data_IF_743073096656
#
_entry.id   IF_743073096656
#
_cell.length_a   1.000
_cell.length_b   1.000
_cell.length_c   1.000
_cell.angle_alpha   90.00
_cell.angle_beta   90.00
_cell.angle_gamma   90.00
#
_symmetry.space_group_name_H-M   'P 1'
#
loop_
_entity.id
_entity.type
_entity.pdbx_description
1 polymer ?
#
# COMPACT_ATOMS: atom_id res chain seq x y z
N UNK A 1 6.78 25.32 -20.89
CA UNK A 1 7.02 24.86 -19.57
C UNK A 1 8.66 25.12 -18.71
N UNK A 2 8.74 25.76 -18.36
CA UNK A 2 10.11 25.56 -17.68
C UNK A 2 10.32 24.73 -16.74
N UNK A 3 11.75 24.21 -17.18
CA UNK A 3 12.26 22.92 -16.01
C UNK A 3 12.68 23.10 -14.74
N UNK A 4 12.06 23.32 -13.96
CA UNK A 4 12.78 23.18 -12.73
C UNK A 4 13.69 22.24 -12.63
N UNK A 5 14.96 23.05 -12.25
CA UNK A 5 16.18 21.77 -11.98
C UNK A 5 16.40 22.37 -10.28
N UNK A 6 16.00 20.87 -9.61
CA UNK A 6 16.05 20.99 -8.35
C UNK A 6 18.27 21.05 -7.98
N UNK A 7 18.31 22.09 -7.48
CA UNK A 7 19.88 21.76 -6.75
C UNK A 7 20.30 20.84 -5.94
N UNK A 8 21.44 20.91 -5.75
CA UNK A 8 22.06 20.19 -4.59
C UNK A 8 21.44 19.95 -3.56
N UNK A 9 21.78 21.47 -2.54
CA UNK A 9 20.56 21.45 -1.77
C UNK A 9 19.18 20.87 -1.45
N UNK A 10 18.32 21.13 -2.63
CA UNK A 10 17.08 21.06 -2.65
C UNK A 10 17.04 19.05 -2.95
N UNK A 11 17.82 18.40 -3.62
CA UNK A 11 18.21 17.26 -3.79
C UNK A 11 18.65 16.54 -1.83
N UNK A 12 19.51 17.03 -1.05
CA UNK A 12 19.96 16.63 -0.25
C UNK A 12 18.85 16.79 0.96
N UNK A 13 17.85 17.99 0.63
CA UNK A 13 16.46 18.09 1.61
C UNK A 13 15.45 16.93 1.64
N UNK A 14 15.32 16.55 0.36
CA UNK A 14 14.39 15.43 -0.49
C UNK A 14 15.36 14.31 0.79
N UNK A 15 16.60 14.29 0.21
CA UNK A 15 17.16 12.73 0.66
C UNK A 15 17.09 12.42 2.47
N UNK A 16 17.48 13.79 3.24
CA UNK A 16 17.59 13.73 4.19
C UNK A 16 15.95 13.87 5.23
N UNK A 17 14.82 13.98 4.83
CA UNK A 17 13.58 14.03 4.87
C UNK A 17 12.90 12.80 5.06
N UNK A 18 13.22 11.89 3.32
CA UNK A 18 13.40 10.25 3.46
C UNK A 18 13.90 9.53 3.73
N UNK A 19 14.83 9.94 4.31
CA UNK A 19 15.66 8.97 5.61
C UNK A 19 15.23 8.84 6.91
N UNK A 20 14.92 10.25 7.46
CA UNK A 20 13.78 10.44 8.39
C UNK A 20 12.76 9.87 8.58
N UNK A 21 11.72 9.94 7.53
CA UNK A 21 10.38 9.15 7.63
C UNK A 21 10.76 7.77 7.77
N UNK A 22 11.78 7.22 6.63
CA UNK A 22 11.98 5.66 6.73
C UNK A 22 12.48 5.20 7.98
N UNK A 23 12.56 5.71 9.32
CA UNK A 23 13.28 5.15 10.24
C UNK A 23 12.30 5.31 11.38
N UNK A 24 10.83 6.11 10.91
CA UNK A 24 9.63 6.28 12.13
C UNK A 24 8.89 4.93 11.19
N UNK A 25 9.03 3.79 12.68
CA UNK A 25 7.88 2.69 12.31
C UNK A 25 6.40 3.13 12.26
N UNK A 26 5.56 2.64 11.13
CA UNK A 26 4.52 2.89 11.05
C UNK A 26 3.95 1.66 10.33
N UNK A 27 4.31 0.64 10.85
CA UNK A 27 3.56 -0.62 10.02
C UNK A 27 2.03 -0.58 10.44
N UNK A 28 0.63 -0.83 9.41
CA UNK A 28 -0.44 -1.10 10.06
C UNK A 28 -0.93 -2.22 10.31
N UNK A 29 -1.76 -2.78 10.84
CA UNK A 29 -2.42 -3.96 11.51
C UNK A 29 -3.59 -4.28 10.89
N UNK A 30 -3.89 -5.18 10.21
CA UNK A 30 -4.83 -5.66 9.19
C UNK A 30 -5.93 -6.16 10.10
N UNK A 31 -5.62 -7.22 11.36
CA UNK A 31 -6.62 -7.45 12.72
C UNK A 31 -6.47 -6.28 13.46
N UNK A 32 -6.90 -4.65 13.23
CA UNK A 32 -6.99 -4.24 14.40
C UNK A 32 -8.18 -3.61 13.74
N UNK A 33 -9.20 -2.91 14.80
CA UNK A 33 -10.91 -1.99 14.26
C UNK A 33 -10.40 -1.22 14.12
N UNK A 34 -9.52 -0.16 14.78
CA UNK A 34 -9.10 1.22 14.71
C UNK A 34 -8.21 1.90 13.36
N UNK A 35 -8.29 3.25 13.33
CA UNK A 35 -7.79 3.88 12.71
C UNK A 35 -6.78 4.88 13.49
N UNK A 36 -6.22 5.14 13.19
CA UNK A 36 -4.92 4.10 12.63
C UNK A 36 -4.99 2.84 13.21
N UNK A 37 -4.95 2.00 12.41
CA UNK A 37 -4.60 0.55 13.03
C UNK A 37 -3.79 0.26 13.76
N UNK A 38 -2.30 0.89 13.95
CA UNK A 38 -1.48 0.66 14.61
C UNK A 38 -0.66 2.13 15.72
N UNK A 39 -0.60 2.14 17.20
CA UNK A 39 -0.19 2.93 17.82
C UNK A 39 1.01 3.88 17.33
N UNK A 40 2.09 3.05 16.59
CA UNK A 40 3.35 3.42 15.99
C UNK A 40 2.79 4.65 14.93
N UNK A 41 1.66 4.39 13.84
CA UNK A 41 1.26 5.12 12.38
C UNK A 41 1.08 6.67 13.60
N UNK A 42 0.78 7.09 14.97
CA UNK A 42 0.87 8.35 15.16
C UNK A 42 2.02 9.05 15.54
N UNK A 43 3.56 8.24 15.36
CA UNK A 43 4.32 8.99 15.20
C UNK A 43 4.97 9.42 14.62
N UNK A 44 4.81 9.00 13.39
CA UNK A 44 4.95 9.47 11.71
C UNK A 44 3.84 10.99 11.34
N UNK A 45 2.52 10.42 12.14
CA UNK A 45 1.72 11.66 11.78
C UNK A 45 2.22 13.03 12.25
N UNK A 46 2.14 12.75 14.03
CA UNK A 46 2.56 13.94 14.69
C UNK A 46 3.91 14.28 13.73
N UNK A 47 5.05 13.91 13.45
CA UNK A 47 6.20 14.05 13.07
C UNK A 47 5.78 14.94 11.91
N UNK A 48 5.32 14.67 10.93
CA UNK A 48 4.81 14.84 9.40
C UNK A 48 3.85 16.36 9.61
N UNK A 49 3.12 16.34 10.98
CA UNK A 49 2.29 17.16 11.47
C UNK A 49 2.61 18.53 11.70
N UNK A 50 3.66 18.53 12.75
CA UNK A 50 4.75 19.49 13.36
C UNK A 50 5.77 20.02 11.96
N UNK A 51 6.20 19.18 11.16
CA UNK A 51 7.01 19.47 10.28
C UNK A 51 6.19 20.68 9.30
N UNK A 52 5.17 20.34 8.99
CA UNK A 52 4.17 21.09 7.87
C UNK A 52 3.92 22.54 8.40
N UNK A 53 3.78 22.65 9.86
CA UNK A 53 3.91 23.94 10.63
C UNK A 53 4.54 24.59 10.86
N UNK A 54 6.09 23.96 10.88
CA UNK A 54 7.37 24.79 10.75
C UNK A 54 7.70 25.02 9.30
N UNK A 55 7.39 24.50 8.49
CA UNK A 55 7.53 25.21 6.94
C UNK A 55 6.29 26.40 6.77
N UNK A 56 5.61 26.81 7.85
CA UNK A 56 4.64 27.68 7.44
C UNK A 56 3.58 27.76 6.31
N UNK A 57 3.01 25.80 5.85
CA UNK A 57 1.95 25.69 5.28
C UNK A 57 0.38 26.61 5.86
N UNK A 58 -0.64 26.55 4.98
CA UNK A 58 -1.77 27.06 5.83
C UNK A 58 -2.84 25.97 6.35
N UNK A 59 -3.48 25.66 7.12
CA UNK A 59 -4.86 25.20 7.39
C UNK A 59 -4.38 23.76 7.59
N UNK A 60 -2.99 23.66 8.39
CA UNK A 60 -2.13 22.27 8.94
C UNK A 60 -3.26 21.66 9.85
N UNK A 61 -3.90 20.23 9.88
CA UNK A 61 -5.21 19.94 10.83
C UNK A 61 -4.55 18.39 10.82
N UNK A 62 -4.59 17.67 11.91
CA UNK A 62 -4.62 16.13 12.02
C UNK A 62 -6.22 15.83 13.03
N UNK A 63 -6.26 15.27 12.11
CA UNK A 63 -8.21 14.85 12.83
C UNK A 63 -8.13 13.91 13.77
N UNK A 64 -8.73 13.34 14.89
CA UNK A 64 -8.92 11.57 15.43
C UNK A 64 -8.47 10.27 14.81
N UNK A 65 -8.29 10.33 13.52
CA UNK A 65 -7.91 9.40 12.86
C UNK A 65 -6.65 9.59 12.09
N UNK A 66 -5.73 10.34 12.42
CA UNK A 66 -4.54 10.34 11.85
C UNK A 66 -4.59 11.07 10.33
N UNK A 67 -6.00 11.07 9.84
CA UNK A 67 -5.50 12.16 8.26
C UNK A 67 -4.92 13.29 8.94
N UNK A 68 -4.26 13.69 7.89
CA UNK A 68 -3.09 15.27 7.71
C UNK A 68 -3.61 15.95 6.41
N UNK A 69 -4.31 17.14 7.12
CA UNK A 69 -4.55 18.01 5.46
C UNK A 69 -3.63 19.26 5.74
N UNK A 70 -2.89 19.88 4.52
CA UNK A 70 -2.32 21.10 4.76
C UNK A 70 -2.58 22.04 3.10
N UNK A 71 -1.91 22.95 3.23
CA UNK A 71 -2.83 23.40 1.46
C UNK A 71 -1.56 24.74 1.90
N UNK A 72 -0.94 24.76 0.50
CA UNK A 72 -0.39 25.79 -0.27
C UNK A 72 -0.99 26.98 -0.61
N UNK A 73 -1.29 28.22 0.00
CA UNK A 73 -2.22 29.16 -0.69
C UNK A 73 -1.53 29.21 -2.29
N UNK A 74 -2.74 29.55 -2.92
CA UNK A 74 -2.30 30.09 -4.68
C UNK A 74 -1.83 31.49 -4.32
N UNK A 75 -0.94 31.57 -5.59
CA UNK A 75 -0.16 32.86 -5.87
C UNK A 75 -0.47 33.83 -7.09
N UNK A 76 -1.88 33.04 -7.43
CA UNK A 76 -2.22 33.64 -8.82
C UNK A 76 -3.74 33.88 -8.52
N UNK A 77 -4.26 33.89 -9.74
CA UNK A 77 -6.30 34.34 -9.68
C UNK A 77 -6.53 32.84 -8.88
N UNK A 78 -8.09 33.38 -7.78
CA UNK A 78 -8.87 32.38 -6.68
C UNK A 78 -9.57 31.70 -7.61
N UNK A 79 -9.38 32.02 -9.29
CA UNK A 79 -10.48 31.03 -10.05
C UNK A 79 -10.00 29.38 -10.59
N UNK A 80 -8.27 29.29 -10.24
CA UNK A 80 -7.95 28.26 -10.78
C UNK A 80 -8.27 27.32 -9.17
N UNK A 81 -8.41 26.01 -10.45
CA UNK A 81 -9.07 24.39 -9.64
C UNK A 81 -7.87 24.40 -8.23
N UNK A 82 -8.12 23.90 -7.37
CA UNK A 82 -7.40 23.38 -6.60
C UNK A 82 -6.70 21.88 -6.67
N UNK A 83 -6.00 21.40 -6.94
CA UNK A 83 -5.04 20.56 -6.79
C UNK A 83 -4.42 19.31 -5.82
N UNK A 84 -5.18 18.35 -5.85
CA UNK A 84 -4.72 17.85 -4.77
C UNK A 84 -3.21 16.99 -4.41
N UNK A 85 -2.54 16.69 -3.77
CA UNK A 85 -1.71 15.57 -3.76
C UNK A 85 -1.44 14.50 -2.55
N UNK A 86 -1.88 13.51 -2.41
CA UNK A 86 -1.71 12.46 -1.71
C UNK A 86 -0.84 11.60 -1.58
N UNK A 87 -0.22 11.32 -0.20
CA UNK A 87 0.26 10.00 0.07
C UNK A 87 -0.11 9.33 1.53
N UNK A 88 0.57 7.87 1.45
CA UNK A 88 0.15 7.23 2.56
C UNK A 88 1.53 6.98 3.49
N UNK A 89 1.56 7.18 4.58
CA UNK A 89 2.43 6.90 5.95
C UNK A 89 2.57 5.82 6.12
N UNK A 90 1.84 5.03 6.49
CA UNK A 90 2.32 3.56 7.02
C UNK A 90 2.88 2.55 5.67
N UNK A 91 3.19 1.28 6.10
CA UNK A 91 4.06 0.53 5.48
C UNK A 91 3.30 -0.88 5.67
N UNK A 92 3.63 -1.51 4.98
CA UNK A 92 2.92 -2.76 4.76
C UNK A 92 3.24 -3.92 5.57
N UNK A 93 2.22 -4.73 6.61
CA UNK A 93 2.20 -5.86 7.37
C UNK A 93 3.47 -6.75 6.98
N UNK A 94 3.39 -6.99 5.85
CA UNK A 94 4.15 -8.00 5.34
C UNK A 94 5.53 -8.64 5.56
N UNK A 95 6.56 -7.56 5.94
CA UNK A 95 7.59 -7.47 6.50
C UNK A 95 7.73 -6.58 7.57
N UNK A 96 8.86 -7.05 8.18
CA UNK A 96 9.24 -6.07 9.45
C UNK A 96 9.31 -4.60 9.04
N UNK A 97 9.26 -3.92 9.34
CA UNK A 97 8.68 -2.34 9.11
C UNK A 97 9.49 -1.50 10.60
N UNK A 98 10.52 -2.23 11.32
CA UNK A 98 10.95 -1.88 12.35
C UNK A 98 12.93 -1.50 12.18
N UNK A 99 13.62 -0.67 13.13
CA UNK A 99 14.73 -0.97 12.80
C UNK A 99 15.18 -0.62 11.43
N UNK A 100 14.58 0.04 10.67
CA UNK A 100 15.44 0.89 8.95
C UNK A 100 16.46 1.05 9.53
N UNK A 101 17.66 0.67 8.76
CA UNK A 101 18.64 0.85 8.19
C UNK A 101 19.12 1.14 7.02
N UNK A 102 18.60 2.28 6.61
CA UNK A 102 18.72 2.72 4.86
C UNK A 102 20.06 2.90 4.39
N UNK A 103 20.42 2.28 3.53
CA UNK A 103 21.83 2.07 2.83
C UNK A 103 22.09 2.67 1.45
N UNK A 104 23.12 3.83 1.09
CA UNK A 104 23.35 4.46 -0.17
C UNK A 104 24.12 4.31 -1.11
N UNK A 105 23.79 4.08 -1.82
CA UNK A 105 24.95 3.73 -3.12
C UNK A 105 24.53 4.48 -4.41
N UNK A 106 26.05 5.01 -4.40
CA UNK A 106 26.10 5.85 -5.32
C UNK A 106 26.27 5.39 -6.33
N UNK A 107 26.38 5.88 -7.80
CA UNK A 107 26.61 5.56 -8.99
C UNK A 107 26.28 4.04 -8.83
N UNK A 108 25.46 3.38 -9.23
CA UNK A 108 25.12 2.40 -9.11
C UNK A 108 25.65 1.85 -10.11
N UNK A 109 26.70 0.80 -10.27
CA UNK A 109 27.50 0.16 -11.51
C UNK A 109 26.90 -1.24 -12.44
N UNK A 110 25.20 -1.57 -11.49
CA UNK A 110 24.74 -2.52 -12.58
C UNK A 110 24.81 -4.23 -11.56
N UNK A 111 25.64 -4.13 -10.96
CA UNK A 111 25.88 -5.19 -10.65
C UNK A 111 24.98 -5.85 -9.48
N UNK A 112 25.53 -6.68 -8.17
CA UNK A 112 24.46 -7.23 -7.24
C UNK A 112 24.86 -6.23 -5.99
N UNK A 113 24.18 -5.91 -5.03
CA UNK A 113 24.32 -5.15 -3.81
C UNK A 113 24.34 -5.98 -2.68
N UNK A 114 25.55 -5.94 -2.10
CA UNK A 114 25.41 -6.83 -0.70
C UNK A 114 25.15 -5.80 0.32
N UNK A 115 23.56 -6.25 1.02
CA UNK A 115 23.56 -5.51 1.42
C UNK A 115 23.84 -5.46 3.24
N UNK A 116 23.46 -7.04 3.17
CA UNK A 116 24.46 -7.35 4.41
C UNK A 116 25.09 -8.61 4.75
N UNK A 117 26.40 -8.18 4.90
CA UNK A 117 27.42 -9.07 4.95
C UNK A 117 27.26 -10.20 5.73
N UNK A 118 26.80 -10.41 6.99
CA UNK A 118 27.07 -11.32 8.13
C UNK A 118 25.33 -12.05 7.63
N UNK A 119 24.50 -11.63 7.12
CA UNK A 119 23.01 -12.51 6.73
C UNK A 119 23.93 -13.14 5.30
N UNK A 120 24.06 -12.36 4.45
CA UNK A 120 24.22 -12.85 2.88
C UNK A 120 23.38 -12.12 2.20
N UNK A 121 22.30 -11.55 2.94
CA UNK A 121 21.49 -10.20 2.52
C UNK A 121 22.34 -9.64 0.85
N UNK A 122 21.33 -10.34 -0.36
CA UNK A 122 22.14 -9.88 -1.42
C UNK A 122 20.77 -9.31 -2.60
N UNK A 123 20.80 -8.29 -3.14
CA UNK A 123 20.18 -7.58 -3.88
C UNK A 123 20.56 -7.80 -5.44
N UNK A 124 19.94 -9.20 -5.95
CA UNK A 124 20.48 -9.44 -7.44
C UNK A 124 20.27 -8.56 -8.40
N UNK A 125 20.63 -8.24 -9.72
CA UNK A 125 20.56 -7.73 -10.47
C UNK A 125 20.12 -8.95 -12.05
N UNK A 126 20.12 -9.90 -11.38
CA UNK A 126 19.55 -11.26 -12.12
C UNK A 126 18.31 -11.36 -11.76
N UNK A 127 18.02 -11.49 -10.34
CA UNK A 127 16.80 -11.79 -9.75
C UNK A 127 15.93 -10.67 -10.12
N UNK A 128 16.30 -9.24 -10.34
CA UNK A 128 15.44 -8.25 -10.41
C UNK A 128 16.27 -7.18 -11.77
N UNK A 129 15.88 -7.61 -12.64
CA UNK A 129 16.31 -6.93 -14.20
C UNK A 129 16.22 -5.67 -14.26
N UNK A 130 15.08 -5.18 -13.53
CA UNK A 130 14.98 -3.71 -13.06
C UNK A 130 15.58 -2.74 -12.76
N UNK A 131 16.32 -3.55 -11.99
CA UNK A 131 18.02 -2.68 -11.18
C UNK A 131 18.79 -1.89 -12.45
N UNK A 132 18.71 -2.85 -13.69
CA UNK A 132 19.68 -2.42 -15.12
C UNK A 132 19.42 -1.21 -15.56
N UNK A 133 17.97 -0.82 -15.37
CA UNK A 133 17.23 0.88 -15.62
C UNK A 133 18.02 2.11 -14.81
N UNK A 134 18.50 0.82 -13.33
CA UNK A 134 18.88 2.43 -12.55
C UNK A 134 20.69 2.44 -12.75
N UNK A 135 21.45 2.10 -13.93
CA UNK A 135 22.97 2.22 -13.74
C UNK A 135 23.57 3.95 -13.75
N UNK A 136 24.23 3.86 -13.00
CA UNK A 136 24.35 5.53 -12.95
C UNK A 136 23.85 6.14 -11.75
N UNK A 137 22.55 5.42 -11.60
CA UNK A 137 22.11 6.09 -10.28
C UNK A 137 22.61 5.91 -9.04
N UNK A 138 21.54 7.10 -8.19
CA UNK A 138 21.86 6.85 -6.47
C UNK A 138 21.02 5.86 -6.18
N UNK A 139 20.72 4.70 -5.73
CA UNK A 139 19.93 3.88 -4.92
C UNK A 139 20.17 4.27 -3.62
N UNK A 140 18.71 3.64 -3.11
CA UNK A 140 18.44 3.80 -1.43
C UNK A 140 17.85 2.11 -1.12
N UNK A 141 18.34 1.33 -0.31
CA UNK A 141 17.92 0.45 0.49
C UNK A 141 18.20 -0.04 1.38
N UNK A 142 17.47 -1.08 2.18
CA UNK A 142 17.58 -1.52 3.40
C UNK A 142 18.66 -2.26 3.75
N UNK A 143 18.83 -2.65 5.10
CA UNK A 143 20.43 -4.10 4.95
C UNK A 143 20.05 -5.31 4.82
N UNK A 144 18.47 -5.41 4.06
CA UNK A 144 17.74 -6.61 3.97
C UNK A 144 17.49 -6.83 5.27
N UNK A 145 17.17 -6.18 6.43
CA UNK A 145 16.12 -6.68 7.36
C UNK A 145 14.95 -6.14 7.94
N UNK A 146 14.47 -5.36 6.98
CA UNK A 146 13.42 -4.42 7.43
C UNK A 146 13.06 -4.49 5.55
N UNK A 147 11.97 -3.59 5.51
CA UNK A 147 11.01 -2.75 4.61
C UNK A 147 12.38 -1.70 4.29
N UNK A 148 12.17 -1.06 3.32
CA UNK A 148 12.88 0.14 3.68
C UNK A 148 11.69 1.11 3.73
N UNK A 149 10.11 0.71 3.35
CA UNK A 149 9.10 1.76 3.68
C UNK A 149 8.86 3.01 2.79
N UNK A 150 9.72 2.68 1.77
CA UNK A 150 9.58 4.14 0.30
C UNK A 150 8.31 4.17 -0.36
N UNK A 151 7.46 2.69 -0.22
CA UNK A 151 5.96 2.95 -0.39
C UNK A 151 5.57 3.15 1.14
N UNK A 152 4.85 4.25 1.50
CA UNK A 152 4.72 5.18 0.04
C UNK A 152 5.49 6.49 1.16
N UNK A 153 6.47 6.38 1.88
CA UNK A 153 6.71 7.90 2.47
C UNK A 153 7.74 8.38 1.68
N UNK A 154 8.71 8.18 0.50
CA UNK A 154 8.68 8.68 -0.82
C UNK A 154 7.71 9.48 -0.95
N UNK A 155 6.56 9.26 -1.80
CA UNK A 155 5.74 10.08 -1.90
C UNK A 155 5.21 11.20 -1.08
N UNK A 156 5.28 10.78 0.56
CA UNK A 156 5.17 11.59 1.91
C UNK A 156 6.44 13.38 1.52
N UNK A 157 7.31 12.50 1.28
CA UNK A 157 8.61 13.53 1.12
C UNK A 157 8.57 14.02 0.15
N UNK A 158 8.59 13.34 -0.80
CA UNK A 158 8.45 14.25 -2.54
C UNK A 158 7.24 15.52 -2.01
N UNK A 159 5.96 15.39 -1.52
CA UNK A 159 5.29 16.42 -1.57
C UNK A 159 5.52 17.50 -0.43
N UNK A 160 5.88 16.74 0.79
CA UNK A 160 6.40 18.02 1.68
C UNK A 160 7.58 18.94 1.04
N UNK A 161 8.61 18.04 0.34
CA UNK A 161 9.91 18.88 -0.29
C UNK A 161 9.13 19.74 -1.31
N UNK A 162 8.53 19.28 -2.55
CA UNK A 162 7.66 20.29 -3.55
C UNK A 162 7.02 21.66 -2.59
N UNK A 163 6.43 21.42 -1.68
CA UNK A 163 5.16 22.92 -0.91
C UNK A 163 6.69 23.16 -0.42
N UNK A 164 7.65 22.95 0.10
CA UNK A 164 8.83 24.01 1.00
C UNK A 164 9.08 24.84 -0.03
N UNK A 165 9.26 24.19 -1.29
CA UNK A 165 9.91 24.83 -2.11
C UNK A 165 9.38 25.62 -3.10
N UNK A 166 8.11 25.69 -3.24
CA UNK A 166 7.17 26.33 -3.16
C UNK A 166 6.94 27.81 -2.85
N UNK A 167 6.92 27.78 -1.53
CA UNK A 167 7.07 28.34 -0.62
C UNK A 167 8.07 29.25 -0.49
N UNK A 168 9.19 28.46 -0.72
CA UNK A 168 10.57 29.61 -0.68
C UNK A 168 10.75 30.34 -2.56
N UNK A 169 10.07 30.15 -3.28
CA UNK A 169 9.94 30.61 -4.70
C UNK A 169 8.66 31.56 -5.01
N UNK A 170 7.91 32.34 -4.63
CA UNK A 170 6.98 32.73 -4.72
C UNK A 170 6.68 33.59 -6.00
N UNK A 171 7.84 33.60 -7.17
CA UNK A 171 7.99 33.58 -7.97
C UNK A 171 7.56 32.62 -8.99
N UNK A 172 7.05 31.26 -8.43
CA UNK A 172 6.69 30.19 -9.27
C UNK A 172 5.18 30.42 -9.23
N UNK A 173 4.40 30.95 -10.30
CA UNK A 173 2.74 30.62 -10.23
C UNK A 173 2.34 28.97 -9.94
N UNK A 174 1.17 29.02 -9.17
CA UNK A 174 0.58 28.27 -9.08
C UNK A 174 -0.77 28.18 -8.58
N UNK A 175 -2.09 27.59 -8.88
CA UNK A 175 -3.23 27.82 -7.85
C UNK A 175 -2.67 27.51 -6.77
N UNK A 176 -3.87 26.87 -5.52
CA UNK A 176 -4.08 26.64 -4.26
C UNK A 176 -4.12 24.68 -4.73
N UNK A 177 -3.11 24.48 -4.05
CA UNK A 177 -1.93 23.45 -3.68
C UNK A 177 -2.80 22.21 -2.47
N UNK A 178 -4.11 21.26 -2.21
CA UNK A 178 -4.19 20.31 -1.11
C UNK A 178 -3.18 19.70 -1.39
N UNK A 179 -2.80 19.53 0.46
CA UNK A 179 -1.96 18.36 0.61
C UNK A 179 -2.63 17.05 1.79
N UNK A 180 -2.38 15.92 1.42
CA UNK A 180 -3.48 15.12 2.31
C UNK A 180 -2.43 13.68 2.63
N UNK A 181 -2.15 13.35 4.15
CA UNK A 181 -1.71 12.04 4.21
C UNK A 181 -2.78 11.29 4.32
N UNK A 182 -2.10 9.58 4.78
CA UNK A 182 -3.38 9.32 5.31
C UNK A 182 -2.69 7.85 6.06
N UNK A 183 -3.40 7.37 7.02
CA UNK A 183 -3.06 5.99 7.84
C UNK A 183 -3.64 4.85 6.74
N UNK A 184 -2.73 3.46 7.12
CA UNK A 184 -3.83 2.50 6.50
C UNK A 184 -4.11 2.12 5.26
N UNK A 185 -3.36 2.63 4.12
CA UNK A 185 -3.52 2.39 2.98
C UNK A 185 -3.13 1.09 2.49
N UNK A 186 -1.88 0.60 3.16
CA UNK A 186 -1.57 -0.86 2.84
C UNK A 186 -2.13 -2.18 3.09
N UNK A 187 -3.06 -2.04 4.15
CA UNK A 187 -4.48 -2.67 4.65
C UNK A 187 -5.73 -2.19 3.88
N UNK A 188 -5.70 -1.21 2.85
CA UNK A 188 -6.77 -1.44 1.82
C UNK A 188 -7.90 -0.42 2.42
N UNK A 189 -7.46 0.51 3.85
CA UNK A 189 -8.20 1.34 4.52
C UNK A 189 -7.63 3.29 4.21
N UNK A 190 -7.03 3.18 3.45
CA UNK A 190 -6.75 4.64 3.68
C UNK A 190 -7.44 5.89 3.19
N UNK A 191 -8.82 5.45 2.38
CA UNK A 191 -9.38 6.51 1.67
C UNK A 191 -11.23 6.01 2.60
N UNK A 192 -10.97 4.78 4.03
CA UNK A 192 -12.20 4.82 4.86
C UNK A 192 -13.24 6.32 5.36
N UNK A 193 -11.93 7.07 5.88
CA UNK A 193 -12.46 8.14 6.52
C UNK A 193 -11.73 9.63 6.20
N UNK A 194 -11.43 9.63 5.02
CA UNK A 194 -10.57 10.63 4.79
C UNK A 194 -11.78 11.71 3.61
N UNK A 195 -12.15 13.23 4.76
CA UNK A 195 -12.55 14.29 4.51
C UNK A 195 -12.41 14.55 2.64
N UNK A 196 -13.36 14.31 2.15
CA UNK A 196 -12.67 14.74 0.53
C UNK A 196 -13.30 16.18 0.60
N UNK A 197 -14.29 16.46 1.28
CA UNK A 197 -15.12 17.96 1.55
C UNK A 197 -14.08 19.04 1.73
N UNK A 198 -14.13 18.91 2.73
CA UNK A 198 -12.57 19.18 3.67
C UNK A 198 -11.28 19.28 2.94
N UNK A 199 -11.03 18.35 2.36
CA UNK A 199 -9.77 18.56 1.17
C UNK A 199 -10.38 19.14 0.23
N UNK A 200 -11.04 19.52 -0.44
CA UNK A 200 -11.64 21.03 -1.28
C UNK A 200 -10.82 20.69 -2.62
N UNK A 201 -9.96 19.26 -3.20
CA UNK A 201 -9.40 19.24 -4.48
C UNK A 201 -10.72 19.17 -5.16
N UNK A 202 -10.41 19.60 -6.52
CA UNK A 202 -11.16 19.52 -7.61
C UNK A 202 -10.90 17.88 -8.52
N UNK A 203 -9.69 17.76 -8.19
CA UNK A 203 -8.91 16.35 -8.76
C UNK A 203 -7.36 16.73 -8.15
N UNK A 204 -6.65 15.17 -7.48
CA UNK A 204 -5.80 15.04 -7.12
C UNK A 204 -4.83 13.90 -7.79
N UNK A 205 -3.75 13.63 -7.37
CA UNK A 205 -2.92 12.55 -7.61
C UNK A 205 -2.04 12.09 -6.37
N UNK A 206 -2.42 10.32 -6.01
CA UNK A 206 -2.08 10.08 -5.35
C UNK A 206 -0.13 9.56 -5.70
N UNK A 207 0.77 10.08 -5.14
CA UNK A 207 2.11 9.86 -5.19
C UNK A 207 3.10 8.62 -5.00
N UNK A 208 2.17 7.90 -5.35
CA UNK A 208 2.01 5.99 -4.92
C UNK A 208 2.07 5.04 -6.01
N UNK A 209 3.14 5.91 -7.12
CA UNK A 209 3.50 4.87 -8.45
C UNK A 209 4.73 4.31 -8.41
N UNK A 210 4.84 3.75 -9.37
CA UNK A 210 6.21 2.98 -9.70
C UNK A 210 7.15 3.17 -10.68
N UNK A 211 7.26 4.02 -11.62
CA UNK A 211 7.99 4.39 -12.12
C UNK A 211 7.66 6.02 -12.66
N UNK A 212 9.15 6.94 -12.35
CA UNK A 212 9.12 8.13 -13.15
C UNK A 212 8.31 8.65 -14.38
N UNK A 213 7.44 9.17 -14.26
CA UNK A 213 6.68 9.34 -15.40
C UNK A 213 5.63 8.28 -15.97
N UNK A 214 4.91 7.77 -15.26
CA UNK A 214 3.92 6.74 -14.81
C UNK A 214 2.59 7.68 -14.44
N UNK A 215 1.38 7.52 -15.49
CA UNK A 215 0.40 8.28 -14.77
C UNK A 215 -0.91 6.86 -14.97
N UNK A 216 -1.21 6.69 -13.31
CA UNK A 216 -2.39 5.90 -13.51
C UNK A 216 -3.73 6.57 -13.93
N UNK A 217 -4.45 6.39 -14.73
CA UNK A 217 -5.94 7.22 -14.25
C UNK A 217 -7.23 6.02 -14.45
N UNK A 218 -6.79 4.50 -14.94
CA UNK A 218 -7.81 4.13 -14.29
C UNK A 218 -8.53 3.18 -13.31
N UNK A 219 -8.88 2.25 -12.90
CA UNK A 219 -8.99 1.62 -11.64
C UNK A 219 -9.96 0.75 -11.97
N UNK A 220 -9.83 -0.01 -10.91
CA UNK A 220 -10.67 -1.83 -11.33
C UNK A 220 -11.66 -1.72 -9.71
N UNK A 221 -12.83 -2.89 -10.16
CA UNK A 221 -13.48 -2.90 -9.10
C UNK A 221 -13.04 -4.14 -8.23
N UNK A 222 -13.02 -3.67 -6.50
CA UNK A 222 -12.22 -4.86 -5.95
C UNK A 222 -13.60 -5.35 -4.54
N UNK A 223 -13.49 -6.38 -4.07
CA UNK A 223 -14.13 -6.56 -2.82
C UNK A 223 -13.00 -7.83 -2.38
N UNK A 224 -13.28 -8.00 -1.09
CA UNK A 224 -12.77 -8.87 -0.16
C UNK A 224 -13.47 -10.04 -0.06
N UNK A 225 -13.11 -11.26 -0.41
CA UNK A 225 -13.99 -12.64 0.43
C UNK A 225 -13.59 -13.52 1.36
N UNK A 226 -13.95 -13.71 2.64
CA UNK A 226 -13.78 -14.66 3.80
C UNK A 226 -14.51 -16.20 3.46
N UNK A 227 -13.74 -17.01 3.51
CA UNK A 227 -14.92 -18.58 3.01
C UNK A 227 -14.40 -19.24 4.77
N UNK A 228 -15.02 -19.26 5.77
CA UNK A 228 -14.72 -19.95 6.83
C UNK A 228 -15.56 -21.27 6.75
N UNK A 229 -14.73 -22.15 6.88
CA UNK A 229 -14.93 -23.71 7.08
C UNK A 229 -15.15 -24.72 8.20
N UNK A 230 -16.20 -25.22 8.58
CA UNK A 230 -16.48 -25.59 9.83
C UNK A 230 -15.84 -27.46 9.45
N UNK A 231 -14.82 -27.83 10.55
CA UNK A 231 -14.68 -29.35 10.49
C UNK A 231 -15.27 -29.86 11.59
N UNK A 232 -15.06 -31.35 11.49
CA UNK A 232 -15.50 -32.55 12.93
C UNK A 232 -14.67 -32.99 13.18
N UNK A 233 -13.46 -32.53 14.24
CA UNK A 233 -12.44 -33.38 15.03
C UNK A 233 -13.32 -34.53 15.48
N UNK A 234 -12.02 -35.88 15.01
CA UNK A 234 -12.86 -37.07 16.06
C UNK A 234 -11.31 -37.16 16.27
N UNK A 235 -10.92 -37.99 17.53
CA UNK A 235 -10.21 -39.11 17.86
C UNK A 235 -9.29 -40.10 16.64
N UNK A 236 -8.44 -39.93 15.96
CA UNK A 236 -8.10 -40.78 14.73
C UNK A 236 -8.65 -42.10 14.85
N UNK A 237 -8.62 -42.53 15.99
CA UNK A 237 -9.16 -44.01 16.33
C UNK A 237 -10.31 -44.31 16.04
N UNK A 238 -11.14 -43.54 15.90
CA UNK A 238 -13.06 -43.34 15.97
C UNK A 238 -12.82 -42.45 14.46
N UNK A 239 -12.34 -42.35 13.53
CA UNK A 239 -12.40 -40.75 12.44
C UNK A 239 -13.08 -41.73 11.47
N UNK A 240 -13.21 -42.91 11.32
CA UNK A 240 -14.20 -43.23 10.06
C UNK A 240 -15.73 -43.20 9.88
N UNK A 241 -15.42 -42.44 8.54
CA UNK A 241 -17.22 -42.11 8.55
C UNK A 241 -17.38 -40.94 9.30
N UNK A 242 -16.99 -40.25 10.05
CA UNK A 242 -17.24 -39.28 11.27
C UNK A 242 -16.68 -37.98 11.29
N UNK A 243 -14.77 -38.22 11.09
CA UNK A 243 -14.16 -36.99 11.08
C UNK A 243 -14.30 -36.15 9.54
N UNK A 244 -15.01 -34.50 9.49
CA UNK A 244 -14.69 -34.02 8.73
C UNK A 244 -13.00 -32.73 9.08
N UNK A 245 -12.29 -32.96 8.12
CA UNK A 245 -10.91 -32.13 8.06
C UNK A 245 -10.92 -31.08 7.25
N UNK A 246 -11.36 -29.88 8.17
CA UNK A 246 -11.23 -28.50 7.49
C UNK A 246 -10.38 -27.55 6.76
N UNK A 247 -9.15 -28.36 7.35
CA UNK A 247 -7.60 -28.04 6.01
C UNK A 247 -7.83 -28.73 5.23
N UNK A 248 -8.31 -29.68 4.62
CA UNK A 248 -8.78 -30.56 4.16
C UNK A 248 -9.68 -29.92 2.61
N UNK A 249 -11.09 -29.58 3.38
CA UNK A 249 -12.08 -29.32 3.37
C UNK A 249 -11.57 -27.50 2.13
N UNK A 250 -11.27 -27.10 2.51
CA UNK A 250 -10.32 -25.82 2.22
C UNK A 250 -9.67 -26.09 0.50
N UNK A 251 -8.63 -26.69 1.23
CA UNK A 251 -8.16 -26.65 -0.12
C UNK A 251 -8.73 -27.73 -1.13
N UNK A 252 -10.47 -28.03 -1.12
CA UNK A 252 -11.17 -28.70 -1.95
C UNK A 252 -12.03 -27.60 -2.51
N UNK A 253 -11.86 -26.52 -1.45
CA UNK A 253 -12.80 -25.39 -1.87
C UNK A 253 -12.16 -24.49 -2.59
N UNK A 254 -11.12 -24.34 -2.54
CA UNK A 254 -9.64 -23.65 -3.21
C UNK A 254 -9.90 -23.83 -4.87
N UNK A 255 -9.92 -25.60 -4.81
CA UNK A 255 -10.04 -25.89 -6.11
C UNK A 255 -11.05 -26.24 -7.09
N UNK A 256 -11.74 -25.24 -6.17
CA UNK A 256 -13.70 -25.19 -6.94
C UNK A 256 -13.98 -23.49 -7.69
N UNK A 257 -12.76 -23.00 -7.44
CA UNK A 257 -12.68 -21.46 -8.40
C UNK A 257 -11.45 -21.85 -9.79
N UNK A 258 -11.50 -21.03 -10.57
CA UNK A 258 -11.34 -21.39 -11.64
C UNK A 258 -9.30 -21.03 -11.96
N UNK A 259 -9.15 -21.99 -11.97
CA UNK A 259 -7.58 -21.88 -11.86
C UNK A 259 -6.92 -21.07 -12.96
N UNK A 260 -7.18 -20.58 -13.95
CA UNK A 260 -6.86 -19.55 -15.00
C UNK A 260 -7.27 -17.89 -14.78
N UNK A 261 -8.13 -17.46 -13.57
CA UNK A 261 -8.90 -16.64 -12.94
C UNK A 261 -7.91 -16.40 -11.80
N UNK A 262 -6.62 -16.15 -12.42
CA UNK A 262 -5.14 -16.28 -10.65
C UNK A 262 -4.66 -14.67 -11.42
N UNK A 263 -4.19 -14.31 -10.40
CA UNK A 263 -2.75 -12.82 -10.80
C UNK A 263 -1.85 -13.61 -11.37
N UNK A 264 -1.82 -15.03 -11.33
CA UNK A 264 -0.62 -15.42 -12.22
C UNK A 264 -0.97 -15.71 -13.70
N UNK A 265 -1.83 -15.99 -14.03
CA UNK A 265 -2.85 -16.20 -15.48
C UNK A 265 -3.73 -15.15 -15.73
N UNK A 266 -3.84 -14.10 -15.65
CA UNK A 266 -4.59 -12.99 -16.26
C UNK A 266 -3.47 -11.90 -16.55
N UNK A 267 -3.98 -11.21 -17.28
CA UNK A 267 -3.49 -9.88 -18.18
C UNK A 267 -4.06 -8.58 -18.06
N UNK A 268 -3.99 -7.35 -18.97
CA UNK A 268 -4.39 -6.08 -18.86
C UNK A 268 -5.80 -6.30 -18.20
N UNK A 269 -7.35 -6.05 -18.31
CA UNK A 269 -8.40 -5.79 -18.07
C UNK A 269 -9.05 -7.57 -17.31
N UNK A 270 -8.68 -8.44 -17.37
CA UNK A 270 -9.08 -9.76 -17.03
C UNK A 270 -9.07 -9.71 -15.68
N UNK A 271 -10.03 -9.91 -15.12
CA UNK A 271 -10.47 -10.68 -13.96
C UNK A 271 -10.06 -11.90 -13.15
N UNK A 272 -9.80 -11.54 -11.50
CA UNK A 272 -9.58 -12.63 -11.34
C UNK A 272 -10.01 -12.72 -9.49
N UNK A 273 -9.72 -14.02 -9.33
CA UNK A 273 -9.99 -14.38 -7.65
C UNK A 273 -8.46 -14.76 -7.22
N UNK A 274 -7.72 -14.19 -6.20
CA UNK A 274 -6.63 -14.22 -5.25
C UNK A 274 -6.57 -14.78 -4.41
N UNK A 275 -6.32 -16.36 -4.04
CA UNK A 275 -6.64 -16.85 -2.43
C UNK A 275 -4.95 -15.82 -1.67
N UNK A 276 -5.14 -15.17 -0.58
CA UNK A 276 -4.18 -14.31 0.03
C UNK A 276 -3.84 -15.61 1.06
N UNK A 277 -4.74 -15.80 1.52
CA UNK A 277 -4.35 -16.33 3.05
C UNK A 277 -5.25 -17.81 3.47
N UNK A 278 -4.67 -18.94 3.18
CA UNK A 278 -5.15 -20.07 3.74
C UNK A 278 -4.42 -20.85 4.97
N UNK A 279 -5.57 -20.61 6.17
CA UNK A 279 -4.99 -20.79 7.46
C UNK A 279 -6.67 -22.26 8.35
N UNK A 280 -6.06 -22.50 8.88
CA UNK A 280 -6.51 -23.80 9.55
C UNK A 280 -6.65 -24.74 9.75
N UNK A 281 -6.84 -25.96 10.33
CA UNK A 281 -6.64 -27.27 11.48
C UNK A 281 -7.81 -28.01 10.93
N UNK A 282 -7.93 -29.60 11.59
CA UNK A 282 -8.98 -29.93 11.30
C UNK A 282 -10.50 -29.47 11.91
N UNK A 283 -10.23 -28.56 12.87
CA UNK A 283 -11.66 -28.25 13.73
C UNK A 283 -12.36 -26.83 12.60
N UNK A 284 -11.78 -26.04 12.03
CA UNK A 284 -11.69 -25.22 11.44
C UNK A 284 -10.84 -24.78 10.06
N UNK A 285 -11.21 -23.58 9.26
CA UNK A 285 -10.44 -23.48 8.39
C UNK A 285 -10.73 -21.90 7.58
N UNK A 286 -10.31 -21.12 6.91
CA UNK A 286 -10.32 -19.57 6.71
C UNK A 286 -9.60 -19.73 5.50
N UNK A 287 -10.23 -19.27 4.26
CA UNK A 287 -9.21 -18.94 3.32
C UNK A 287 -9.92 -17.09 3.14
N UNK A 288 -9.06 -16.77 2.31
CA UNK A 288 -9.48 -14.94 2.02
C UNK A 288 -9.17 -14.78 0.70
N UNK A 289 -9.91 -14.36 -0.03
CA UNK A 289 -9.81 -13.83 -1.33
C UNK A 289 -9.63 -12.15 -1.42
N UNK A 290 -8.74 -11.87 -2.55
CA UNK A 290 -8.70 -10.66 -3.10
C UNK A 290 -10.06 -10.81 -4.91
N UNK A 291 -11.32 -10.03 -5.01
CA UNK A 291 -11.95 -10.39 -6.31
C UNK A 291 -11.57 -9.14 -6.69
N UNK A 292 -11.04 -8.78 -8.10
CA UNK A 292 -10.83 -7.78 -8.89
C UNK A 292 -11.37 -8.07 -10.67
N UNK A 293 -12.13 -7.14 -10.85
CA UNK A 293 -12.39 -7.03 -12.59
C UNK A 293 -12.53 -5.86 -12.94
N UNK A 294 -11.95 -5.17 -14.08
CA UNK A 294 -12.30 -4.10 -14.85
C UNK A 294 -14.09 -3.91 -14.97
N UNK A 295 -14.86 -4.88 -15.12
CA UNK A 295 -16.00 -4.09 -15.93
C UNK A 295 -16.81 -4.64 -14.46
N UNK A 296 -18.34 -3.89 -14.35
CA UNK A 296 -18.51 -3.64 -12.79
C UNK A 296 -19.65 -5.23 -13.47
N UNK A 297 -20.18 -5.32 -14.42
CA UNK A 297 -21.37 -6.78 -14.22
C UNK A 297 -20.27 -7.70 -13.92
N UNK A 298 -19.19 -8.22 -14.56
CA UNK A 298 -18.78 -8.98 -14.62
C UNK A 298 -17.80 -9.56 -13.34
N UNK A 299 -17.76 -8.59 -12.56
CA UNK A 299 -17.30 -7.71 -11.00
C UNK A 299 -18.45 -8.74 -10.27
N UNK A 300 -19.58 -7.95 -10.59
CA UNK A 300 -20.85 -8.33 -9.72
C UNK A 300 -21.33 -10.24 -10.25
N UNK A 301 -20.96 -10.79 -11.50
CA UNK A 301 -20.60 -11.68 -11.39
C UNK A 301 -19.40 -12.79 -10.65
N UNK A 302 -18.76 -12.51 -10.34
CA UNK A 302 -17.89 -13.05 -9.63
C UNK A 302 -17.84 -13.42 -8.42
N UNK A 303 -18.60 -12.20 -7.90
CA UNK A 303 -19.10 -12.01 -6.23
C UNK A 303 -19.69 -13.19 -6.27
N UNK A 304 -20.96 -13.45 -7.23
CA UNK A 304 -22.15 -14.17 -7.16
C UNK A 304 -21.61 -15.84 -7.60
N UNK A 305 -20.84 -16.02 -7.88
CA UNK A 305 -19.82 -17.42 -8.13
C UNK A 305 -19.54 -17.74 -7.36
N UNK A 306 -18.72 -17.21 -6.56
CA UNK A 306 -17.69 -17.64 -4.80
C UNK A 306 -19.03 -17.93 -4.58
N UNK A 307 -20.62 -17.27 -3.80
CA UNK A 307 -21.24 -17.39 -3.15
C UNK A 307 -22.18 -18.70 -3.62
N UNK A 308 -22.14 -18.99 -5.24
CA UNK A 308 -22.77 -19.97 -5.58
C UNK A 308 -21.97 -21.51 -5.64
N UNK A 309 -20.31 -21.27 -5.31
CA UNK A 309 -19.68 -22.26 -4.58
C UNK A 309 -19.73 -22.71 -3.47
N UNK A 310 -20.11 -21.65 -2.48
CA UNK A 310 -19.85 -21.82 -1.09
C UNK A 310 -21.56 -22.89 -0.86
N UNK A 311 -22.68 -22.37 -1.51
CA UNK A 311 -24.19 -23.31 -1.82
C UNK A 311 -23.63 -24.76 -2.05
N UNK A 312 -22.94 -24.92 -3.49
CA UNK A 312 -22.36 -26.21 -3.93
C UNK A 312 -21.69 -27.13 -2.57
N UNK A 313 -20.70 -26.55 -2.20
CA UNK A 313 -19.88 -27.09 -0.93
C UNK A 313 -20.86 -27.50 0.33
N UNK A 314 -21.78 -26.35 0.31
CA UNK A 314 -22.79 -27.03 1.89
C UNK A 314 -23.60 -27.71 1.25
N UNK A 315 -23.92 -28.21 0.00
CA UNK A 315 -24.63 -29.20 -0.44
C UNK A 315 -24.30 -31.05 -0.72
N UNK A 316 -23.14 -30.60 -0.69
CA UNK A 316 -21.98 -31.76 -1.06
C UNK A 316 -21.36 -32.00 0.45
N UNK A 317 -21.24 -31.19 1.46
CA UNK A 317 -20.71 -31.68 2.76
C UNK A 317 -21.68 -31.13 3.52
N UNK A 318 -22.56 -31.01 3.61
CA UNK A 318 -23.73 -30.76 4.63
C UNK A 318 -24.06 -29.42 5.33
N UNK A 319 -24.89 -28.56 5.40
CA UNK A 319 -25.42 -27.63 5.91
C UNK A 319 -24.30 -27.03 7.14
N UNK A 320 -23.66 -25.66 7.30
CA UNK A 320 -22.77 -25.14 8.05
C UNK A 320 -21.33 -25.78 8.35
N UNK A 321 -20.99 -26.80 7.12
CA UNK A 321 -19.65 -27.26 6.89
C UNK A 321 -19.19 -25.74 6.08
#
# INVERSE_FOLDING_TARGET
MQTIEFNHEWKMRLLNRFLTYVKIYSTSDAESETTPSSPQQWDIAKYIFQELQDLGLSDVSMDENGYIMAYVPSNISENEPTVGFIAHYDTSPDFNGKDVNPQIWEDYNGGDLVLNQETGFTLSSEKFPSLKKYVGKTLITTDGTSLLGADDKAGVAEIVTAAEYLLAHPDIKHGRIAIGFTPDEEIGRGAHKFDVAKFGAEYAYTMDGSEVGELEYENFNAAGAVVKINGLSVHPGYAFGQMKNAGLLAVEFAQMLPANETPATTKGFEGFYHLMEIKGDVSEAKLQYIIRDHDAEKFENRKKFITEKVAEFNAKHGENT
#
